data_IF_611524427999
#
_entry.id   IF_611524427999
#
_cell.length_a   1.000
_cell.length_b   1.000
_cell.length_c   1.000
_cell.angle_alpha   90.00
_cell.angle_beta   90.00
_cell.angle_gamma   90.00
#
_symmetry.space_group_name_H-M   'P 1'
#
loop_
_entity.id
_entity.type
_entity.pdbx_description
1 polymer ?
#
# COMPACT_ATOMS: atom_id res chain seq x y z
N UNK A 1 1.84 19.84 -14.69
CA UNK A 1 1.60 18.33 -14.65
C UNK A 1 0.60 17.38 -13.73
N UNK A 2 -0.48 16.90 -13.78
CA UNK A 2 -0.25 15.88 -12.28
C UNK A 2 0.32 14.79 -12.61
N UNK A 3 1.42 15.01 -11.65
CA UNK A 3 2.41 13.62 -11.65
C UNK A 3 2.08 13.04 -9.91
N UNK A 4 1.63 11.84 -10.12
CA UNK A 4 0.92 10.65 -9.64
C UNK A 4 2.47 10.56 -8.49
N UNK A 5 2.67 10.30 -7.01
CA UNK A 5 3.65 10.06 -6.41
C UNK A 5 4.27 8.51 -6.96
N UNK A 6 3.29 7.74 -7.37
CA UNK A 6 3.43 6.51 -7.06
C UNK A 6 2.56 5.66 -7.83
N UNK A 7 2.23 4.86 -9.36
CA UNK A 7 1.37 4.36 -10.12
C UNK A 7 1.75 2.53 -10.06
N UNK A 8 2.68 1.99 -9.31
CA UNK A 8 2.79 0.79 -9.06
C UNK A 8 3.67 0.53 -7.55
N UNK A 9 3.79 -0.40 -6.84
CA UNK A 9 4.74 -0.75 -5.37
C UNK A 9 4.99 -2.18 -5.75
N UNK A 10 5.81 -3.03 -5.17
CA UNK A 10 6.45 -4.08 -4.70
C UNK A 10 6.12 -4.34 -3.55
N UNK A 11 5.08 -5.38 -3.81
CA UNK A 11 4.55 -6.26 -2.48
C UNK A 11 5.13 -7.75 -2.48
N UNK A 12 6.81 -7.23 -1.21
CA UNK A 12 7.07 -8.61 -0.81
C UNK A 12 6.52 -8.92 0.46
N UNK A 13 6.87 -10.72 0.73
CA UNK A 13 6.22 -11.12 1.92
C UNK A 13 6.96 -12.39 2.38
N UNK A 14 7.22 -12.79 3.29
CA UNK A 14 7.26 -14.20 3.57
C UNK A 14 6.55 -14.85 4.59
N UNK A 15 6.51 -16.22 4.32
CA UNK A 15 5.68 -16.94 4.99
C UNK A 15 6.57 -18.22 5.86
N UNK A 16 6.35 -17.97 6.91
CA UNK A 16 7.20 -19.12 7.83
C UNK A 16 6.22 -19.55 9.01
N UNK A 17 6.35 -20.81 8.95
CA UNK A 17 5.72 -21.73 10.59
C UNK A 17 6.48 -20.89 11.86
N UNK A 18 5.60 -21.45 12.95
CA UNK A 18 6.72 -20.83 14.46
C UNK A 18 7.75 -21.05 14.36
N UNK A 19 8.64 -22.03 13.71
CA UNK A 19 10.12 -21.72 13.91
C UNK A 19 10.58 -21.28 12.96
N UNK A 20 9.86 -20.26 12.12
CA UNK A 20 11.16 -19.98 11.33
C UNK A 20 11.28 -20.61 9.76
N UNK A 21 10.53 -21.58 9.68
CA UNK A 21 10.84 -22.81 8.02
C UNK A 21 10.02 -22.20 6.93
N UNK A 22 10.76 -21.34 6.10
CA UNK A 22 9.71 -21.36 4.80
C UNK A 22 8.41 -22.25 4.31
N UNK A 23 7.49 -21.63 4.24
CA UNK A 23 6.00 -22.41 4.14
C UNK A 23 5.85 -22.06 2.34
N UNK A 24 6.03 -23.39 1.28
CA UNK A 24 5.34 -23.47 0.21
C UNK A 24 4.46 -23.22 0.25
N UNK A 25 3.61 -22.09 -1.36
CA UNK A 25 2.04 -22.64 -1.41
C UNK A 25 1.45 -21.86 -0.48
N UNK A 26 1.92 -21.14 0.17
CA UNK A 26 1.04 -20.37 1.91
C UNK A 26 0.23 -19.70 1.14
N UNK A 27 -0.64 -19.62 0.96
CA UNK A 27 -1.19 -18.12 0.36
C UNK A 27 -1.71 -17.27 1.45
N UNK A 28 -1.42 -15.92 0.41
CA UNK A 28 -1.74 -14.43 1.26
C UNK A 28 -2.84 -13.99 0.81
N UNK A 29 -3.80 -12.98 1.07
CA UNK A 29 -4.59 -11.71 0.90
C UNK A 29 -4.29 -10.34 1.13
N UNK A 30 -3.62 -9.52 0.64
CA UNK A 30 -3.48 -8.48 0.57
C UNK A 30 -4.77 -7.13 -0.21
N UNK A 31 -4.88 -6.30 1.34
CA UNK A 31 -5.91 -5.36 0.71
C UNK A 31 -5.69 -4.46 1.14
N UNK A 32 -5.62 -3.14 0.49
CA UNK A 32 -5.21 -1.83 0.38
C UNK A 32 -6.89 -0.98 -0.06
N UNK A 33 -6.89 0.31 0.72
CA UNK A 33 -7.89 1.30 0.63
C UNK A 33 -7.67 2.43 1.18
N UNK A 34 -7.72 3.14 -0.04
CA UNK A 34 -7.22 4.45 -0.03
C UNK A 34 -8.46 5.46 0.72
N UNK A 35 -8.53 5.98 2.43
CA UNK A 35 -9.68 6.60 2.38
C UNK A 35 -10.15 7.18 2.17
N UNK A 36 -11.32 7.86 2.23
CA UNK A 36 -12.19 9.22 1.29
C UNK A 36 -11.77 9.10 0.22
N UNK A 37 -10.95 8.20 -0.76
CA UNK A 37 -10.78 7.93 -2.39
C UNK A 37 -11.93 7.88 -3.15
N UNK A 38 -11.91 7.95 -4.00
CA UNK A 38 -12.67 7.18 -5.40
C UNK A 38 -11.70 6.37 -6.33
N UNK A 39 -10.67 5.59 -5.45
CA UNK A 39 -10.05 4.22 -6.10
C UNK A 39 -10.48 3.09 -5.66
N UNK A 40 -10.59 2.28 -6.28
CA UNK A 40 -10.92 0.87 -5.98
C UNK A 40 -10.30 0.51 -4.92
N UNK A 41 -10.20 -0.34 -3.95
CA UNK A 41 -9.43 -1.17 -3.10
C UNK A 41 -8.41 -1.88 -3.83
N UNK A 42 -7.51 -2.08 -3.76
CA UNK A 42 -6.48 -3.09 -4.44
C UNK A 42 -6.53 -4.06 -3.59
N UNK A 43 -6.45 -4.80 -4.24
CA UNK A 43 -7.20 -6.63 -3.68
C UNK A 43 -6.41 -7.54 -4.51
N UNK A 44 -5.41 -8.41 -3.44
CA UNK A 44 -4.46 -9.19 -4.55
C UNK A 44 -4.44 -10.70 -3.50
N UNK A 45 -4.28 -11.54 -4.40
CA UNK A 45 -3.98 -12.77 -3.80
C UNK A 45 -2.49 -13.32 -4.34
N UNK A 46 -1.91 -13.99 -3.30
CA UNK A 46 -0.57 -14.06 -3.46
C UNK A 46 -0.23 -15.57 -3.18
N UNK A 47 0.96 -16.05 -3.84
CA UNK A 47 1.05 -17.21 -3.35
C UNK A 47 2.54 -17.86 -2.84
N UNK A 48 3.14 -18.11 -1.77
CA UNK A 48 4.27 -18.12 -1.72
C UNK A 48 5.18 -19.10 -2.40
N UNK A 49 6.47 -18.99 -2.76
CA UNK A 49 7.38 -19.70 -3.43
C UNK A 49 7.93 -20.47 -2.83
N UNK A 50 8.75 -21.52 -3.74
CA UNK A 50 9.78 -22.47 -2.36
C UNK A 50 10.49 -22.02 -1.38
N UNK A 51 11.29 -20.75 -1.12
CA UNK A 51 11.56 -20.51 -0.30
C UNK A 51 10.71 -19.65 0.81
N UNK A 52 9.88 -19.99 0.67
CA UNK A 52 8.24 -18.95 1.48
C UNK A 52 7.90 -17.86 1.14
N UNK A 53 8.40 -16.99 -0.20
CA UNK A 53 8.43 -15.68 -0.77
C UNK A 53 7.68 -15.60 -1.40
N UNK A 54 6.89 -14.21 -1.21
CA UNK A 54 5.99 -13.40 -2.43
C UNK A 54 6.78 -12.50 -3.16
N UNK A 55 6.98 -11.91 -4.13
CA UNK A 55 7.06 -10.66 -4.52
C UNK A 55 6.46 -10.49 -6.01
N UNK A 56 5.26 -9.55 -5.70
CA UNK A 56 4.43 -9.05 -6.60
C UNK A 56 4.11 -7.72 -7.27
N UNK A 57 4.07 -7.19 -8.28
CA UNK A 57 3.87 -5.80 -8.56
C UNK A 57 2.25 -5.80 -8.10
N UNK A 58 2.54 -4.46 -7.01
CA UNK A 58 0.57 -4.13 -7.89
C UNK A 58 0.45 -2.85 -8.44
N UNK A 59 -0.61 -2.78 -9.10
CA UNK A 59 -0.48 -1.53 -9.86
C UNK A 59 -2.04 -0.38 -8.88
N UNK A 60 -1.82 0.54 -9.09
CA UNK A 60 -3.01 2.03 -8.04
C UNK A 60 -3.57 2.52 -9.82
N UNK A 61 -5.23 2.34 -9.85
CA UNK A 61 -5.27 3.13 -10.39
C UNK A 61 -5.08 5.12 -10.50
N UNK A 62 -5.24 5.20 -11.02
CA UNK A 62 -5.06 7.22 -11.17
C UNK A 62 -5.79 7.81 -10.14
N UNK A 63 -5.01 8.35 -8.95
CA UNK A 63 -5.72 9.20 -8.28
C UNK A 63 -5.76 10.52 -8.55
N UNK A 64 -6.69 11.42 -8.16
CA UNK A 64 -6.90 12.67 -8.03
C UNK A 64 -7.90 13.26 -6.42
N UNK A 65 -7.05 14.80 -6.63
CA UNK A 65 -8.12 15.52 -5.35
C UNK A 65 -7.35 14.78 -3.93
N UNK A 66 -7.94 14.83 -3.23
CA UNK A 66 -7.40 14.43 -1.78
C UNK A 66 -7.43 16.03 -0.61
N UNK A 67 -7.04 15.31 0.44
CA UNK A 67 -6.23 16.46 0.93
C UNK A 67 -4.84 17.37 0.67
N UNK A 68 -5.47 18.68 1.24
CA UNK A 68 -3.93 19.67 0.70
C UNK A 68 -3.04 19.90 1.81
N UNK A 69 -1.71 19.84 1.29
CA UNK A 69 -0.74 20.21 2.43
C UNK A 69 -0.84 21.63 2.25
N UNK A 70 -0.02 21.96 3.56
CA UNK A 70 0.94 22.79 3.68
C UNK A 70 1.57 23.59 2.27
N UNK A 71 1.96 24.92 2.68
CA UNK A 71 2.71 25.26 1.30
C UNK A 71 4.14 24.49 1.28
N UNK A 72 5.48 24.22 0.61
CA UNK A 72 6.23 23.18 0.14
C UNK A 72 6.69 23.72 -0.88
N UNK A 73 8.30 24.07 -0.22
CA UNK A 73 9.24 25.35 -1.36
C UNK A 73 10.33 24.50 -1.58
N UNK A 74 10.38 22.89 -1.77
CA UNK A 74 11.75 22.50 -1.87
C UNK A 74 11.22 21.28 -2.53
N UNK A 75 10.31 20.45 -2.94
CA UNK A 75 10.10 19.10 -3.95
C UNK A 75 10.59 19.30 -5.34
N UNK A 76 9.71 19.97 -6.04
CA UNK A 76 9.55 20.12 -7.42
C UNK A 76 10.12 21.02 -8.27
N UNK A 77 11.78 22.20 -7.31
CA UNK A 77 11.81 23.12 -8.05
C UNK A 77 11.08 24.49 -7.32
N UNK A 78 12.11 25.69 -7.87
CA UNK A 78 11.50 26.82 -7.73
C UNK A 78 10.17 27.25 -7.36
N UNK A 79 9.68 27.57 -6.34
CA UNK A 79 8.69 28.69 -6.33
C UNK A 79 8.03 27.45 -5.09
N UNK A 80 6.67 28.11 -4.75
CA UNK A 80 5.82 27.48 -3.21
C UNK A 80 4.78 26.32 -4.45
N UNK A 81 4.73 25.03 -3.87
CA UNK A 81 4.12 24.01 -3.68
C UNK A 81 2.67 24.03 -2.90
N UNK A 82 1.84 23.24 -3.73
CA UNK A 82 0.93 21.96 -2.58
C UNK A 82 0.61 21.33 -3.20
N UNK A 83 0.77 19.54 -2.34
CA UNK A 83 0.30 18.18 -3.14
C UNK A 83 -1.24 18.31 -1.92
N UNK A 84 -1.67 16.86 -3.46
CA UNK A 84 -2.64 16.27 -2.77
C UNK A 84 -2.79 14.77 -2.70
N UNK A 85 -3.30 15.11 -1.06
CA UNK A 85 -3.42 13.51 -0.88
C UNK A 85 -4.44 12.34 -0.47
N UNK A 86 -4.47 11.16 -0.39
CA UNK A 86 -5.05 10.27 0.91
C UNK A 86 -4.49 9.64 1.26
N UNK A 87 -4.87 9.40 2.54
CA UNK A 87 -4.52 8.11 3.77
C UNK A 87 -5.35 7.13 3.53
N UNK A 88 -4.79 6.25 4.00
CA UNK A 88 -5.62 4.91 3.55
C UNK A 88 -5.23 3.51 5.07
N UNK A 89 -5.51 2.55 4.64
CA UNK A 89 -4.76 1.17 5.59
C UNK A 89 -4.75 0.08 4.49
N UNK A 90 -3.68 -0.74 4.59
CA UNK A 90 -3.31 -1.78 3.96
C UNK A 90 -2.95 -3.19 5.26
N UNK A 91 -3.39 -4.52 4.73
CA UNK A 91 -2.76 -5.69 5.39
C UNK A 91 -2.49 -6.39 4.72
N UNK A 92 -1.84 -7.71 4.98
CA UNK A 92 -1.64 -8.97 4.65
C UNK A 92 -2.21 -10.41 5.72
N UNK A 93 -3.37 -10.62 4.59
CA UNK A 93 -3.63 -11.71 5.53
C UNK A 93 -3.34 -12.99 5.34
N UNK A 94 -3.25 -14.15 5.89
CA UNK A 94 -3.65 -15.32 5.52
C UNK A 94 -4.73 -16.05 4.93
N UNK A 95 -4.81 -16.60 3.61
CA UNK A 95 -5.98 -16.93 3.25
C UNK A 95 -7.02 -17.79 4.22
N UNK A 96 -6.35 -18.92 5.25
CA UNK A 96 -7.09 -19.75 6.03
C UNK A 96 -7.19 -19.38 7.33
N UNK A 97 -7.86 -18.55 7.78
CA UNK A 97 -8.00 -17.43 9.02
C UNK A 97 -8.33 -18.66 9.93
N UNK A 98 -9.57 -19.14 9.81
CA UNK A 98 -10.25 -20.29 10.40
C UNK A 98 -9.99 -21.44 10.79
N UNK A 99 -8.21 -21.59 10.37
CA UNK A 99 -7.61 -22.80 10.79
C UNK A 99 -6.44 -22.03 11.48
N UNK A 100 -6.28 -20.88 11.83
CA UNK A 100 -5.48 -20.32 12.91
C UNK A 100 -5.46 -20.36 14.02
N UNK A 101 -4.39 -20.60 15.35
CA UNK A 101 -5.03 -21.14 16.22
C UNK A 101 -5.03 -19.08 16.89
N UNK A 102 -6.33 -18.77 17.43
CA UNK A 102 -6.45 -17.61 17.92
C UNK A 102 -5.48 -17.00 18.88
N UNK A 103 -4.21 -17.06 19.15
CA UNK A 103 -2.86 -16.32 19.53
C UNK A 103 -2.56 -16.27 18.56
N UNK A 104 -2.22 -16.25 17.07
CA UNK A 104 -1.75 -15.39 16.15
C UNK A 104 -2.32 -13.67 16.27
N UNK A 105 -1.14 -12.98 17.26
CA UNK A 105 -1.60 -11.86 17.07
C UNK A 105 -1.64 -11.32 15.35
N UNK A 106 -2.57 -10.87 14.52
CA UNK A 106 -2.82 -10.44 13.45
C UNK A 106 -2.72 -8.97 13.88
N UNK A 107 -1.37 -8.67 12.85
CA UNK A 107 -1.01 -7.04 13.08
C UNK A 107 -1.90 -5.94 12.61
N UNK A 108 -2.18 -5.40 13.18
CA UNK A 108 -4.16 -4.27 12.98
C UNK A 108 -3.12 -3.61 10.89
N UNK A 109 -4.52 -3.43 10.60
CA UNK A 109 -3.92 -2.22 9.62
C UNK A 109 -2.87 -1.11 9.65
N UNK A 110 -2.06 -1.34 8.90
CA UNK A 110 -0.96 -0.24 8.56
C UNK A 110 -1.00 0.58 7.45
N UNK A 111 -0.92 2.17 7.97
CA UNK A 111 -1.00 3.14 7.19
C UNK A 111 -0.50 3.17 6.12
N UNK A 112 -0.91 3.90 5.11
CA UNK A 112 -0.27 4.20 3.53
C UNK A 112 -1.04 5.56 2.90
N UNK A 113 0.27 6.55 2.67
CA UNK A 113 0.01 7.52 2.48
C UNK A 113 0.13 8.08 0.86
N UNK A 114 -0.70 8.01 0.18
CA UNK A 114 -0.50 8.01 -1.29
C UNK A 114 -0.80 9.99 -2.18
N UNK A 115 0.32 10.54 -2.67
CA UNK A 115 -0.04 11.56 -3.31
C UNK A 115 -0.39 11.17 -4.40
N UNK A 116 -1.62 12.38 -4.55
CA UNK A 116 -2.27 12.33 -6.16
C UNK A 116 -2.02 13.11 -7.13
N UNK A 117 -1.15 14.33 -6.85
CA UNK A 117 -0.76 15.52 -7.64
C UNK A 117 -0.13 16.39 -6.46
N UNK A 118 0.12 16.96 -7.78
CA UNK A 118 0.85 18.60 -7.40
C UNK A 118 0.64 19.92 -8.18
N UNK A 119 0.30 21.07 -6.85
CA UNK A 119 0.15 22.09 -8.00
C UNK A 119 0.97 23.30 -7.54
N UNK A 120 1.32 23.96 -7.87
CA UNK A 120 2.65 25.24 -8.16
C UNK A 120 1.31 26.56 -7.09
N UNK A 121 1.88 26.86 -6.36
CA UNK A 121 0.83 28.16 -5.64
C UNK A 121 1.57 29.23 -6.97
N UNK A 122 0.59 29.96 -7.32
CA UNK A 122 1.07 31.18 -7.72
C UNK A 122 0.83 32.50 -6.60
N UNK A 123 1.92 33.11 -5.93
CA UNK A 123 1.72 34.06 -5.56
C UNK A 123 1.49 35.32 -6.37
#
# INVERSE_FOLDING_TARGET
>A
LPVQGSIEAQLEASFTDSVGSPLKGAIGWFNMDLAESRMRPVVVWVVSDAAGQVSKTVSFERCYGGRETADIEIFYGPGTWRSYYYVGSYRLENAYPDRLPQTVEQEGDRVFGHVCGHRKVRR
#
